data_IF_367309410923
#
_entry.id   IF_367309410923
#
_cell.length_a   1.000
_cell.length_b   1.000
_cell.length_c   1.000
_cell.angle_alpha   90.00
_cell.angle_beta   90.00
_cell.angle_gamma   90.00
#
_symmetry.space_group_name_H-M   'P 1'
#
loop_
_entity.id
_entity.type
_entity.pdbx_description
1 polymer ?
#
# COMPACT_ATOMS: atom_id res chain seq x y z
N UNK A 1 20.12 -20.60 -10.85
CA UNK A 1 19.26 -19.83 -9.73
C UNK A 1 19.49 -18.16 -10.02
N UNK A 2 18.59 -17.60 -10.46
CA UNK A 2 19.09 -16.39 -11.61
C UNK A 2 17.95 -16.14 -12.27
N UNK A 3 16.86 -15.32 -12.05
CA UNK A 3 16.08 -14.78 -13.15
C UNK A 3 16.35 -13.79 -13.97
N UNK A 4 15.83 -13.04 -15.10
CA UNK A 4 16.08 -12.03 -15.82
C UNK A 4 15.99 -10.92 -14.63
N UNK A 5 16.61 -10.14 -14.80
CA UNK A 5 16.00 -8.65 -14.31
C UNK A 5 15.82 -7.37 -15.90
N UNK A 6 15.25 -6.56 -15.27
CA UNK A 6 14.81 -5.61 -16.39
C UNK A 6 13.57 -6.09 -17.34
N UNK A 7 14.56 -5.26 -18.49
CA UNK A 7 13.43 -6.00 -19.69
C UNK A 7 13.51 -7.19 -20.29
N UNK A 8 13.72 -8.41 -19.48
CA UNK A 8 13.78 -9.26 -19.46
C UNK A 8 12.87 -9.76 -18.48
N UNK A 9 11.99 -9.14 -17.95
CA UNK A 9 11.04 -9.39 -16.87
C UNK A 9 9.67 -9.57 -17.57
N UNK A 10 9.24 -9.92 -18.73
CA UNK A 10 7.96 -9.87 -19.53
C UNK A 10 7.50 -11.07 -19.47
N UNK A 11 5.83 -11.13 -19.72
CA UNK A 11 5.38 -12.27 -20.03
C UNK A 11 5.88 -12.34 -21.35
N UNK A 12 6.12 -13.77 -21.61
CA UNK A 12 5.85 -14.38 -22.99
C UNK A 12 4.66 -15.54 -23.28
N UNK A 13 4.31 -15.77 -24.55
CA UNK A 13 3.44 -16.26 -25.12
C UNK A 13 3.04 -17.54 -23.95
N UNK A 14 4.39 -18.06 -24.20
CA UNK A 14 4.64 -19.47 -22.91
C UNK A 14 4.79 -19.48 -21.60
N UNK A 15 5.66 -18.36 -21.10
CA UNK A 15 5.65 -18.01 -19.94
C UNK A 15 4.93 -16.62 -19.01
N UNK A 16 4.28 -16.96 -17.89
CA UNK A 16 4.19 -15.39 -16.77
C UNK A 16 6.00 -15.29 -16.72
N UNK A 17 5.38 -13.77 -16.38
CA UNK A 17 7.11 -12.69 -16.10
C UNK A 17 7.64 -13.92 -15.18
N UNK A 18 9.08 -14.02 -15.45
CA UNK A 18 9.91 -15.07 -14.55
C UNK A 18 10.65 -13.46 -13.46
N UNK A 19 9.69 -12.92 -12.74
CA UNK A 19 9.53 -12.31 -11.50
C UNK A 19 10.60 -13.05 -9.98
N UNK A 20 11.35 -12.47 -9.88
CA UNK A 20 12.13 -12.97 -8.79
C UNK A 20 11.89 -12.08 -7.75
N UNK A 21 11.60 -12.36 -6.50
CA UNK A 21 11.47 -11.51 -4.89
C UNK A 21 12.82 -11.84 -4.32
N UNK A 22 12.95 -11.18 -3.37
CA UNK A 22 13.91 -10.90 -2.41
C UNK A 22 13.09 -10.28 -0.86
N UNK A 23 13.19 -11.33 -0.05
CA UNK A 23 12.62 -11.13 1.32
C UNK A 23 13.30 -10.92 2.61
N UNK A 24 13.67 -10.43 3.51
CA UNK A 24 14.46 -10.35 4.68
C UNK A 24 13.79 -9.91 5.81
N UNK A 25 14.50 -10.57 7.03
CA UNK A 25 13.38 -10.30 8.21
C UNK A 25 14.75 -10.17 9.24
N UNK A 26 14.43 -9.27 9.87
CA UNK A 26 15.35 -8.96 11.04
C UNK A 26 15.34 -8.99 12.17
N UNK A 27 15.49 -10.05 12.97
CA UNK A 27 15.18 -10.21 15.08
C UNK A 27 15.58 -8.69 15.39
N UNK A 28 15.20 -7.91 15.49
CA UNK A 28 15.59 -6.90 16.59
C UNK A 28 16.14 -7.02 17.86
N UNK A 29 15.66 -7.54 18.90
CA UNK A 29 15.95 -8.40 19.98
C UNK A 29 17.39 -9.21 20.09
N UNK A 30 17.56 -9.17 18.67
CA UNK A 30 19.08 -10.25 18.81
C UNK A 30 20.10 -8.74 19.10
N UNK A 31 19.65 -7.31 18.86
CA UNK A 31 20.68 -6.48 18.71
C UNK A 31 20.60 -5.19 19.83
N UNK A 32 19.35 -5.18 20.24
CA UNK A 32 18.60 -4.68 21.46
C UNK A 32 16.89 -4.95 22.00
N UNK A 33 17.09 -4.35 23.32
CA UNK A 33 15.45 -4.71 23.44
C UNK A 33 14.40 -4.23 22.52
N UNK A 34 13.49 -4.72 21.90
CA UNK A 34 13.00 -4.49 21.25
C UNK A 34 11.90 -3.81 21.76
N UNK A 35 11.08 -3.42 23.22
CA UNK A 35 10.20 -2.33 23.46
C UNK A 35 11.17 -1.13 23.06
N UNK A 36 12.01 -0.99 23.73
CA UNK A 36 13.42 0.23 23.28
C UNK A 36 13.02 0.67 21.95
N UNK A 37 13.62 -0.48 21.49
CA UNK A 37 13.77 0.17 20.02
C UNK A 37 12.21 0.36 19.27
N UNK A 38 11.03 0.20 19.83
CA UNK A 38 9.84 0.82 19.38
C UNK A 38 10.01 1.97 20.10
N UNK A 39 10.40 2.44 21.20
CA UNK A 39 10.23 3.50 21.86
C UNK A 39 11.11 4.38 20.83
N UNK A 40 12.11 4.23 20.98
CA UNK A 40 13.16 5.24 19.97
C UNK A 40 12.62 5.72 18.35
N UNK A 41 11.72 4.22 18.07
CA UNK A 41 11.51 4.84 16.41
C UNK A 41 10.06 5.30 16.72
N UNK A 42 9.69 5.57 17.85
CA UNK A 42 8.11 6.26 18.06
C UNK A 42 8.49 7.71 18.20
N UNK A 43 9.75 7.82 18.78
CA UNK A 43 10.16 9.52 18.99
C UNK A 43 10.42 9.65 17.89
N UNK A 44 11.36 9.33 16.89
CA UNK A 44 11.89 9.33 15.83
C UNK A 44 10.99 10.44 14.25
N UNK A 45 10.02 8.83 14.90
CA UNK A 45 8.99 9.54 14.13
C UNK A 45 7.79 10.56 13.68
N UNK A 46 8.04 10.86 15.40
CA UNK A 46 7.36 12.22 15.83
C UNK A 46 7.82 13.36 15.59
N UNK A 47 9.37 13.48 15.90
CA UNK A 47 10.38 14.07 15.78
C UNK A 47 10.23 14.94 14.42
N UNK A 48 10.27 13.36 13.45
CA UNK A 48 10.50 13.84 11.70
C UNK A 48 9.10 14.88 11.79
N UNK A 49 8.48 14.45 12.14
CA UNK A 49 6.99 15.16 11.27
C UNK A 49 6.49 16.70 11.93
N UNK A 50 7.70 16.83 12.96
CA UNK A 50 7.27 18.24 13.42
C UNK A 50 8.41 19.06 12.74
N UNK A 51 9.61 18.19 11.85
CA UNK A 51 10.44 18.97 11.11
C UNK A 51 9.71 20.25 10.45
N UNK A 52 10.12 21.42 9.80
CA UNK A 52 9.85 22.69 9.22
C UNK A 52 9.81 22.11 8.05
N UNK A 53 8.25 22.30 7.57
CA UNK A 53 8.25 21.97 6.45
C UNK A 53 9.41 22.75 5.28
N UNK A 54 9.44 21.80 4.05
CA UNK A 54 10.06 22.64 3.03
C UNK A 54 9.24 23.74 2.40
N UNK A 55 9.62 24.80 1.88
CA UNK A 55 8.81 25.95 1.10
C UNK A 55 8.14 25.34 0.03
N UNK A 56 6.83 25.54 0.04
CA UNK A 56 5.25 24.97 -0.59
C UNK A 56 4.90 24.33 0.30
N UNK A 57 5.23 23.45 0.89
CA UNK A 57 4.87 21.85 1.37
C UNK A 57 4.22 22.42 2.62
N UNK A 58 2.91 21.68 2.89
CA UNK A 58 2.19 21.63 4.36
C UNK A 58 2.57 21.03 5.27
N UNK A 59 3.17 19.92 4.98
CA UNK A 59 3.04 19.24 5.77
C UNK A 59 4.53 17.92 5.70
N UNK A 60 5.66 17.54 6.85
CA UNK A 60 6.27 16.20 6.43
C UNK A 60 5.46 14.40 7.07
N UNK A 61 5.53 14.14 5.68
CA UNK A 61 5.21 12.72 6.00
C UNK A 61 6.61 11.90 5.96
N UNK A 62 6.45 10.33 6.91
CA UNK A 62 7.15 9.20 6.57
C UNK A 62 6.55 8.37 6.02
N UNK A 63 7.51 7.22 5.33
CA UNK A 63 7.04 6.06 4.59
C UNK A 63 5.92 5.53 5.55
N UNK A 64 5.02 4.95 4.64
CA UNK A 64 3.80 4.17 5.04
C UNK A 64 2.84 5.05 6.09
N UNK A 65 2.71 6.37 6.83
CA UNK A 65 1.94 7.24 7.26
C UNK A 65 0.39 7.68 5.80
N UNK A 66 0.77 7.55 4.67
CA UNK A 66 -0.01 8.27 3.58
C UNK A 66 -1.25 7.31 3.37
N UNK A 67 -0.31 5.86 3.50
CA UNK A 67 -1.31 4.55 3.16
C UNK A 67 -1.65 4.30 4.67
N UNK A 68 -1.25 4.60 5.56
CA UNK A 68 -2.30 3.76 7.00
C UNK A 68 -3.72 5.18 6.71
N UNK A 69 -3.23 6.60 6.68
CA UNK A 69 -4.40 7.45 6.70
C UNK A 69 -5.57 7.19 5.71
N UNK A 70 -4.78 6.93 4.19
CA UNK A 70 -5.67 6.46 3.26
C UNK A 70 -6.78 4.94 3.37
N UNK A 71 -5.61 4.06 4.35
CA UNK A 71 -6.80 2.53 4.72
C UNK A 71 -7.70 2.85 5.54
N UNK A 72 -7.42 3.72 6.52
CA UNK A 72 -8.46 3.52 7.58
C UNK A 72 -9.52 4.92 7.12
N UNK A 73 -9.42 5.59 6.06
CA UNK A 73 -10.33 6.45 5.40
C UNK A 73 -10.88 5.46 4.64
N UNK A 74 -9.98 4.56 3.96
CA UNK A 74 -11.25 3.55 3.35
C UNK A 74 -12.04 2.56 3.69
N UNK A 75 -11.60 2.09 5.19
CA UNK A 75 -11.75 1.34 5.89
C UNK A 75 -13.65 1.79 6.68
N UNK A 76 -13.35 3.31 6.33
CA UNK A 76 -14.55 3.73 6.55
C UNK A 76 -15.52 4.56 5.75
N UNK A 77 -15.58 4.72 4.96
CA UNK A 77 -15.62 5.20 3.54
C UNK A 77 -16.27 4.06 2.96
N UNK A 78 -15.44 2.98 2.34
CA UNK A 78 -15.48 2.45 1.24
C UNK A 78 -14.19 3.00 0.77
N UNK A 79 -13.81 1.62 -0.62
CA UNK A 79 -12.45 2.47 -1.53
C UNK A 79 -13.10 3.27 -2.70
N UNK A 80 -12.49 4.26 -3.04
CA UNK A 80 -12.70 4.94 -3.72
C UNK A 80 -12.32 4.56 -5.10
N UNK A 81 -13.25 4.68 -6.34
CA UNK A 81 -13.21 3.62 -7.68
C UNK A 81 -13.28 4.76 -8.82
N UNK A 82 -12.83 5.27 -10.00
CA UNK A 82 -13.40 5.78 -11.10
C UNK A 82 -14.09 4.59 -11.30
N UNK A 83 -15.22 5.59 -12.07
CA UNK A 83 -16.54 4.54 -13.13
C UNK A 83 -15.56 3.65 -13.68
N UNK A 84 -14.72 3.99 -14.80
CA UNK A 84 -14.60 3.09 -15.90
C UNK A 84 -13.43 1.87 -15.05
N UNK A 85 -13.50 1.71 -14.10
CA UNK A 85 -12.64 0.70 -13.21
C UNK A 85 -14.09 -0.05 -12.89
N UNK A 86 -14.92 0.34 -12.28
CA UNK A 86 -16.35 -0.36 -11.52
C UNK A 86 -17.38 -0.87 -12.85
N UNK A 87 -16.99 -0.17 -14.08
CA UNK A 87 -17.50 -1.13 -14.89
C UNK A 87 -16.92 -1.89 -15.06
N UNK A 88 -15.64 -2.01 -15.56
CA UNK A 88 -14.86 -3.05 -15.85
C UNK A 88 -14.85 -4.31 -15.06
N UNK A 89 -14.95 -3.79 -13.71
CA UNK A 89 -15.33 -4.96 -12.54
C UNK A 89 -17.05 -5.97 -12.77
N UNK A 90 -17.91 -4.77 -13.38
CA UNK A 90 -19.05 -5.04 -13.30
C UNK A 90 -19.09 -6.09 -14.27
N UNK A 91 -18.82 -5.74 -15.60
CA UNK A 91 -18.38 -6.60 -16.80
C UNK A 91 -17.46 -8.26 -16.54
N UNK A 92 -16.84 -8.06 -15.43
CA UNK A 92 -15.83 -9.00 -15.61
C UNK A 92 -16.89 -10.39 -14.33
N UNK A 93 -17.84 -9.62 -13.66
CA UNK A 93 -18.75 -10.32 -12.94
C UNK A 93 -19.59 -10.77 -13.52
N UNK A 94 -20.66 -10.22 -14.32
CA UNK A 94 -21.22 -10.96 -15.11
C UNK A 94 -20.98 -11.89 -16.10
N UNK A 95 -19.90 -11.89 -16.65
CA UNK A 95 -19.39 -12.61 -17.54
C UNK A 95 -19.48 -14.35 -16.91
N UNK A 96 -18.96 -13.81 -15.82
CA UNK A 96 -18.52 -15.03 -14.48
C UNK A 96 -20.18 -15.30 -13.80
N UNK A 97 -21.30 -14.70 -13.95
CA UNK A 97 -22.56 -14.85 -13.07
C UNK A 97 -22.23 -14.29 -11.41
N UNK A 98 -21.24 -13.66 -11.08
CA UNK A 98 -21.21 -13.01 -10.16
C UNK A 98 -21.56 -11.75 -9.82
N UNK A 99 -22.32 -11.33 -8.76
CA UNK A 99 -23.62 -9.95 -8.53
C UNK A 99 -22.47 -9.01 -8.43
N UNK A 100 -22.60 -7.50 -9.46
CA UNK A 100 -22.12 -6.75 -8.83
C UNK A 100 -22.05 -5.92 -7.54
N UNK A 101 -20.54 -5.77 -6.94
CA UNK A 101 -20.50 -4.57 -6.11
C UNK A 101 -21.41 -3.85 -5.46
N UNK A 102 -22.02 -3.76 -4.23
CA UNK A 102 -23.29 -2.72 -3.65
C UNK A 102 -22.51 -1.48 -3.22
N UNK A 103 -23.24 -0.60 -3.54
CA UNK A 103 -22.52 0.95 -3.10
C UNK A 103 -22.77 0.90 -1.81
N UNK A 104 -21.18 1.53 -0.56
CA UNK A 104 -21.37 1.05 0.42
C UNK A 104 -21.85 2.77 0.45
N UNK A 105 -23.16 3.68 0.81
CA UNK A 105 -23.71 5.11 1.32
C UNK A 105 -22.69 5.36 1.96
N UNK A 106 -22.47 6.79 1.32
CA UNK A 106 -21.62 7.87 2.10
C UNK A 106 -21.62 7.47 3.27
N UNK A 107 -20.94 7.99 4.83
CA UNK A 107 -21.96 8.14 5.72
C UNK A 107 -22.21 9.63 5.60
N UNK A 108 -23.13 10.15 6.23
CA UNK A 108 -23.91 11.62 6.56
C UNK A 108 -22.72 12.46 6.92
N UNK A 109 -22.60 13.42 6.21
CA UNK A 109 -21.60 14.43 6.50
C UNK A 109 -21.96 14.89 7.45
#
# INVERSE_FOLDING_TARGET
>A
CGAPFLSSVADTATSSARVSHFFGAVQVERFRDAAAFRQDMDRFLRELRQTPPAEGEERVYFAGQKEFECEAEAARLGVPLLAQEYDGLCAIGAARGVAAPHDVAAPPV
#
